data_IF_136358927845
#
_entry.id   IF_136358927845
#
_cell.length_a   1.000
_cell.length_b   1.000
_cell.length_c   1.000
_cell.angle_alpha   90.00
_cell.angle_beta   90.00
_cell.angle_gamma   90.00
#
_symmetry.space_group_name_H-M   'P 1'
#
loop_
_entity.id
_entity.type
_entity.pdbx_description
1 polymer ?
#
# COMPACT_ATOMS: atom_id res chain seq x y z
N UNK A 1 15.27 -31.56 -4.67
CA UNK A 1 15.14 -32.16 -5.59
C UNK A 1 13.70 -31.99 -5.77
N UNK A 2 12.95 -32.64 -5.18
CA UNK A 2 11.06 -32.73 -5.25
C UNK A 2 10.43 -31.39 -5.63
N UNK A 3 11.21 -30.28 -4.03
CA UNK A 3 10.28 -28.88 -4.08
C UNK A 3 10.76 -28.08 -5.82
N UNK A 4 11.77 -28.86 -6.41
CA UNK A 4 12.48 -27.96 -7.96
C UNK A 4 11.71 -28.02 -8.98
N UNK A 5 11.05 -29.77 -8.85
CA UNK A 5 10.30 -30.42 -9.54
C UNK A 5 8.58 -29.98 -9.53
N UNK A 6 8.36 -29.85 -8.60
CA UNK A 6 7.16 -29.37 -8.34
C UNK A 6 6.72 -27.59 -8.33
N UNK A 7 7.74 -27.10 -8.11
CA UNK A 7 8.15 -25.33 -8.66
C UNK A 7 8.12 -25.00 -10.05
N UNK A 8 8.72 -25.72 -11.18
CA UNK A 8 8.63 -26.09 -12.46
C UNK A 8 7.62 -26.72 -12.74
N UNK A 9 6.67 -27.36 -12.47
CA UNK A 9 5.31 -27.90 -12.48
C UNK A 9 4.36 -26.74 -12.42
N UNK A 10 4.55 -25.97 -11.32
CA UNK A 10 3.71 -25.05 -11.30
C UNK A 10 3.98 -24.10 -12.05
N UNK A 11 4.84 -23.66 -12.48
CA UNK A 11 5.61 -22.56 -13.64
C UNK A 11 4.55 -23.09 -14.76
N UNK A 12 5.16 -23.85 -15.29
CA UNK A 12 4.68 -25.23 -16.43
C UNK A 12 3.14 -25.04 -16.84
N UNK A 13 2.32 -24.90 -16.00
CA UNK A 13 0.97 -24.99 -15.66
C UNK A 13 0.12 -23.66 -16.11
N UNK A 14 1.02 -22.52 -15.28
CA UNK A 14 0.74 -21.03 -15.40
C UNK A 14 0.89 -20.62 -16.65
N UNK A 15 1.60 -20.82 -17.52
CA UNK A 15 1.74 -20.95 -18.62
C UNK A 15 0.93 -21.26 -20.00
N UNK A 16 0.68 -22.52 -19.29
CA UNK A 16 -0.39 -22.55 -20.31
C UNK A 16 -1.96 -22.34 -20.31
N UNK A 17 -2.35 -22.01 -19.08
CA UNK A 17 -3.64 -21.22 -19.06
C UNK A 17 -3.33 -19.80 -19.56
N UNK A 18 -2.61 -19.34 -19.36
CA UNK A 18 -2.51 -17.63 -19.98
C UNK A 18 -2.39 -17.80 -21.30
N UNK A 19 -2.73 -18.52 -22.35
CA UNK A 19 -2.33 -18.25 -23.32
C UNK A 19 -3.88 -18.55 -23.92
N UNK A 20 -5.29 -19.17 -23.17
CA UNK A 20 -6.34 -19.51 -23.61
C UNK A 20 -7.35 -18.81 -22.69
N UNK A 21 -6.67 -18.06 -21.46
CA UNK A 21 -7.75 -17.53 -21.03
C UNK A 21 -8.41 -16.10 -21.89
N UNK A 22 -9.11 -16.25 -22.83
CA UNK A 22 -9.55 -15.51 -23.19
C UNK A 22 -10.20 -14.14 -21.96
N UNK A 23 -9.84 -12.97 -22.47
CA UNK A 23 -9.35 -11.79 -20.75
C UNK A 23 -11.27 -11.66 -20.85
N UNK A 24 -11.82 -12.48 -19.56
CA UNK A 24 -12.75 -12.22 -19.32
C UNK A 24 -12.48 -11.16 -18.20
N UNK A 25 -14.00 -10.11 -18.26
CA UNK A 25 -13.29 -9.40 -16.97
C UNK A 25 -13.44 -9.97 -15.87
N UNK A 26 -12.52 -10.21 -14.81
CA UNK A 26 -13.53 -10.76 -13.44
C UNK A 26 -14.62 -10.12 -12.98
N UNK A 27 -15.13 -10.87 -12.13
CA UNK A 27 -16.53 -10.60 -11.59
C UNK A 27 -16.40 -8.81 -10.58
N UNK A 28 -17.06 -7.80 -10.57
CA UNK A 28 -17.25 -6.79 -9.40
C UNK A 28 -16.57 -7.33 -8.15
N UNK A 29 -17.52 -8.04 -7.71
CA UNK A 29 -16.87 -8.82 -6.49
C UNK A 29 -15.20 -9.04 -6.13
N UNK A 30 -14.83 -9.82 -7.02
CA UNK A 30 -13.55 -10.42 -7.72
C UNK A 30 -12.46 -8.98 -7.63
N UNK A 31 -13.14 -8.23 -8.33
CA UNK A 31 -12.04 -7.27 -8.66
C UNK A 31 -11.88 -6.15 -7.42
N UNK A 32 -12.93 -6.02 -6.40
CA UNK A 32 -12.66 -5.29 -5.27
C UNK A 32 -11.85 -6.25 -4.05
N UNK A 33 -12.09 -7.74 -4.14
CA UNK A 33 -11.03 -8.66 -3.19
C UNK A 33 -10.02 -8.30 -3.97
N UNK A 34 -9.80 -8.58 -5.14
CA UNK A 34 -8.00 -8.13 -5.43
C UNK A 34 -7.49 -7.22 -5.34
N UNK A 35 -8.20 -5.49 -5.35
CA UNK A 35 -7.78 -4.39 -5.05
C UNK A 35 -7.79 -4.55 -3.89
N UNK A 36 -8.92 -4.94 -2.53
CA UNK A 36 -8.23 -4.90 -1.13
C UNK A 36 -7.01 -5.76 -1.09
N UNK A 37 -6.38 -7.05 -1.77
CA UNK A 37 -5.34 -8.19 -1.34
C UNK A 37 -4.36 -7.04 -1.84
N UNK A 38 -4.10 -6.39 -2.86
CA UNK A 38 -3.14 -5.32 -3.23
C UNK A 38 -2.53 -4.82 -2.59
N UNK A 39 -3.82 -3.44 -1.86
CA UNK A 39 -3.18 -2.94 -1.40
C UNK A 39 -2.85 -3.22 0.24
N UNK A 40 -3.62 -4.41 0.98
CA UNK A 40 -3.06 -5.09 2.36
C UNK A 40 -1.63 -5.27 1.82
N UNK A 41 -1.27 -5.60 0.56
CA UNK A 41 0.07 -6.12 0.17
C UNK A 41 1.28 -4.99 0.36
N UNK A 42 0.46 -3.78 -0.56
CA UNK A 42 0.94 -2.40 -0.04
C UNK A 42 1.62 -2.25 0.91
N UNK A 43 0.77 -1.93 1.93
CA UNK A 43 0.66 -1.36 3.25
C UNK A 43 1.31 -2.24 3.87
N UNK A 44 1.67 -3.37 3.88
CA UNK A 44 2.65 -4.47 4.62
C UNK A 44 4.24 -4.01 4.08
N UNK A 45 4.40 -4.07 2.79
CA UNK A 45 5.60 -3.65 2.02
C UNK A 45 6.35 -2.42 2.84
N UNK A 46 5.24 -1.62 2.75
CA UNK A 46 5.64 -0.22 3.26
C UNK A 46 6.07 -0.43 5.00
N UNK A 47 5.32 -1.26 5.92
CA UNK A 47 5.80 -1.27 6.98
C UNK A 47 7.11 -2.14 7.17
N UNK A 48 7.48 -3.12 6.11
CA UNK A 48 8.55 -4.08 6.30
C UNK A 48 9.75 -3.31 5.30
N UNK A 49 9.54 -2.23 4.52
CA UNK A 49 10.58 -1.49 4.09
C UNK A 49 11.53 -0.44 4.96
N UNK A 50 10.10 0.17 5.66
CA UNK A 50 10.73 1.12 6.54
C UNK A 50 10.91 0.60 7.83
N UNK A 51 10.71 -0.44 8.30
CA UNK A 51 10.87 -0.59 9.75
C UNK A 51 9.94 -0.57 10.70
N UNK A 52 8.37 -0.19 10.32
CA UNK A 52 8.25 0.27 10.69
C UNK A 52 7.07 -0.87 12.09
N UNK A 53 7.47 -0.80 13.28
CA UNK A 53 6.82 -1.68 14.32
C UNK A 53 6.05 -1.08 15.56
N UNK A 54 5.97 0.01 15.04
CA UNK A 54 4.86 1.07 15.98
C UNK A 54 3.80 1.84 15.09
N UNK A 55 2.77 2.38 15.95
CA UNK A 55 2.26 3.16 15.35
C UNK A 55 2.77 4.34 15.70
N UNK A 56 3.46 4.72 16.30
CA UNK A 56 4.24 5.86 16.83
C UNK A 56 5.15 6.33 15.99
N UNK A 57 6.25 4.91 14.93
CA UNK A 57 6.97 5.45 14.22
C UNK A 57 6.04 5.67 12.95
N UNK A 58 5.03 5.08 12.80
CA UNK A 58 4.42 5.19 11.62
C UNK A 58 3.77 6.65 11.35
N UNK A 59 3.25 7.26 12.62
CA UNK A 59 2.94 8.79 12.64
C UNK A 59 3.85 9.56 12.27
N UNK A 60 4.74 9.25 13.23
CA UNK A 60 6.86 9.82 13.00
C UNK A 60 6.85 10.20 11.36
N UNK A 61 7.15 8.77 10.55
CA UNK A 61 7.07 8.29 9.48
C UNK A 61 5.90 9.12 8.16
N UNK A 62 4.96 9.14 8.44
CA UNK A 62 4.05 10.27 7.79
C UNK A 62 3.89 11.68 7.76
N UNK A 63 4.21 12.31 9.13
CA UNK A 63 5.13 13.49 9.56
C UNK A 63 6.31 13.68 8.62
N UNK A 64 7.36 13.46 8.89
CA UNK A 64 8.26 13.22 8.22
C UNK A 64 8.07 13.43 6.54
N UNK A 65 7.43 12.62 5.95
CA UNK A 65 7.12 12.63 4.60
C UNK A 65 6.02 13.54 4.25
N UNK A 66 5.17 14.22 5.20
CA UNK A 66 4.24 15.13 4.72
C UNK A 66 5.42 16.60 4.91
N UNK A 67 6.36 16.42 5.57
CA UNK A 67 7.44 17.70 5.96
C UNK A 67 8.11 17.97 4.76
N UNK A 68 8.72 16.68 4.06
CA UNK A 68 9.56 16.56 2.68
C UNK A 68 8.91 17.17 1.68
N UNK A 69 7.43 16.60 1.26
CA UNK A 69 6.47 17.00 0.42
C UNK A 69 6.13 18.43 0.30
N UNK A 70 5.92 19.22 1.15
CA UNK A 70 5.58 20.79 1.97
C UNK A 70 6.83 21.11 1.35
N UNK A 71 8.11 21.09 1.98
CA UNK A 71 9.35 21.82 1.76
C UNK A 71 9.59 21.82 -0.27
N UNK A 72 9.50 20.30 -0.80
CA UNK A 72 9.39 20.14 -2.47
C UNK A 72 8.55 20.93 -3.03
N UNK A 73 7.52 21.18 -2.52
CA UNK A 73 6.49 21.96 -3.01
C UNK A 73 6.02 23.56 -3.06
N UNK A 74 7.09 24.16 -2.03
CA UNK A 74 7.24 25.06 -1.57
C UNK A 74 7.95 25.75 -2.65
N UNK A 75 9.43 24.97 -2.89
CA UNK A 75 10.41 25.09 -3.62
C UNK A 75 9.78 24.88 -5.52
N UNK A 76 8.88 24.18 -5.64
CA UNK A 76 8.42 23.69 -6.53
C UNK A 76 7.58 25.10 -7.27
N UNK A 77 7.02 25.81 -6.05
CA UNK A 77 5.99 27.02 -6.32
C UNK A 77 6.82 28.18 -6.24
N UNK A 78 7.84 28.40 -5.78
CA UNK A 78 8.84 29.48 -6.40
C UNK A 78 9.39 29.54 -7.56
N UNK A 79 9.83 28.03 -8.23
CA UNK A 79 9.90 27.90 -9.68
C UNK A 79 9.34 28.21 -10.61
N UNK A 80 7.60 28.29 -10.15
CA UNK A 80 6.18 28.25 -11.08
C UNK A 80 6.30 29.94 -10.99
N UNK A 81 6.78 30.73 -9.57
CA UNK A 81 6.74 32.21 -9.86
C UNK A 81 7.42 32.61 -10.00
N UNK A 82 8.47 32.23 -10.88
CA UNK A 82 10.01 32.69 -11.31
C UNK A 82 9.58 32.24 -13.05
N UNK A 83 8.39 31.59 -13.33
CA UNK A 83 7.90 31.18 -14.29
C UNK A 83 6.85 32.51 -15.10
N UNK A 84 6.56 32.83 -14.36
CA UNK A 84 5.11 33.83 -14.17
C UNK A 84 5.96 35.25 -15.31
N UNK A 85 6.98 35.43 -14.54
CA UNK A 85 8.30 36.94 -14.81
C UNK A 85 8.39 36.62 -16.45
N UNK A 86 8.78 37.56 -16.99
CA UNK A 86 9.71 38.28 -18.28
C UNK A 86 10.84 36.91 -18.30
N UNK A 87 11.35 36.49 -19.44
CA UNK A 87 12.76 35.89 -19.15
C UNK A 87 13.45 35.00 -20.59
N UNK A 88 14.68 35.05 -20.93
CA UNK A 88 14.95 34.17 -21.62
C UNK A 88 14.13 33.00 -22.07
N UNK A 89 14.24 32.32 -23.38
CA UNK A 89 13.88 30.67 -23.06
C UNK A 89 14.66 30.06 -22.64
N UNK A 90 16.08 29.98 -22.73
CA UNK A 90 16.94 28.98 -21.82
C UNK A 90 16.35 29.00 -20.38
N UNK A 91 16.11 29.85 -19.87
CA UNK A 91 15.90 29.90 -18.44
C UNK A 91 14.62 29.16 -18.28
N UNK A 92 13.49 29.28 -18.85
CA UNK A 92 12.32 29.20 -19.23
C UNK A 92 12.57 27.80 -19.24
N UNK A 93 13.03 27.07 -20.64
CA UNK A 93 13.47 25.82 -20.11
C UNK A 93 13.99 24.66 -18.87
N UNK A 94 14.99 25.10 -18.03
CA UNK A 94 15.25 25.07 -17.10
C UNK A 94 14.85 24.95 -15.98
N UNK A 95 14.09 26.35 -16.00
CA UNK A 95 12.91 26.02 -15.10
C UNK A 95 11.40 25.59 -14.76
N UNK A 96 11.12 24.99 -15.91
CA UNK A 96 10.66 23.95 -16.37
C UNK A 96 10.72 22.74 -15.99
N UNK A 97 12.39 22.36 -16.60
CA UNK A 97 12.68 20.80 -16.39
C UNK A 97 12.75 20.71 -14.74
N UNK A 98 13.33 22.21 -13.66
CA UNK A 98 13.45 21.75 -12.66
C UNK A 98 12.06 21.66 -11.63
N UNK A 99 10.89 22.13 -12.42
CA UNK A 99 9.52 21.74 -11.93
C UNK A 99 8.95 20.73 -12.00
N UNK A 100 9.66 19.95 -13.16
CA UNK A 100 9.14 18.42 -13.31
C UNK A 100 9.92 17.50 -12.59
N UNK A 101 11.43 17.58 -12.78
CA UNK A 101 12.30 16.43 -11.48
C UNK A 101 11.81 16.68 -10.32
N UNK A 102 11.16 18.35 -9.35
CA UNK A 102 10.37 18.02 -8.23
C UNK A 102 9.36 17.23 -8.25
N UNK A 103 8.76 17.38 -9.23
CA UNK A 103 7.32 16.29 -9.09
C UNK A 103 7.40 14.77 -9.59
N UNK A 104 8.65 14.62 -10.07
CA UNK A 104 8.56 13.17 -10.18
C UNK A 104 9.79 12.48 -8.84
N UNK A 105 10.11 13.60 -8.14
CA UNK A 105 10.58 13.20 -6.81
C UNK A 105 9.15 13.03 -5.75
N UNK A 106 8.46 14.12 -5.98
CA UNK A 106 7.48 14.10 -4.95
C UNK A 106 5.87 13.16 -4.89
N UNK A 107 5.57 12.79 -6.37
CA UNK A 107 5.32 11.46 -6.59
C UNK A 107 5.59 10.35 -5.87
N UNK A 108 6.27 9.65 -5.15
CA UNK A 108 6.72 8.55 -4.98
C UNK A 108 6.00 8.88 -3.45
N UNK A 109 6.46 9.88 -2.89
CA UNK A 109 6.35 10.23 -1.51
C UNK A 109 4.86 10.48 -1.28
N UNK A 110 4.31 11.21 -1.97
CA UNK A 110 3.07 11.30 -1.87
C UNK A 110 1.82 9.70 -2.25
N UNK A 111 2.50 8.64 -2.59
CA UNK A 111 2.10 7.38 -2.94
C UNK A 111 1.99 6.30 -1.45
N UNK A 112 3.96 6.74 -0.97
CA UNK A 112 3.98 6.14 0.61
C UNK A 112 3.30 7.06 1.35
N UNK A 113 2.97 8.25 1.45
CA UNK A 113 2.16 9.07 2.31
C UNK A 113 0.55 8.52 2.43
N UNK A 114 0.09 8.13 1.38
CA UNK A 114 -1.19 7.93 1.10
C UNK A 114 -1.52 6.22 2.30
N UNK A 115 -0.28 5.43 1.26
CA UNK A 115 -0.14 3.92 1.91
C UNK A 115 -0.42 3.78 3.67
N UNK A 116 0.21 4.65 3.85
CA UNK A 116 0.52 4.70 5.65
C UNK A 116 -0.90 5.66 6.08
N UNK A 117 -1.61 6.34 5.38
CA UNK A 117 -3.01 6.92 5.95
C UNK A 117 -4.18 5.96 5.89
N UNK A 118 -3.51 4.69 5.04
CA UNK A 118 -4.47 3.78 4.64
C UNK A 118 -4.29 3.20 5.76
N UNK A 119 -3.26 2.66 6.26
CA UNK A 119 -2.54 1.74 7.34
C UNK A 119 -3.49 2.31 8.29
N UNK A 120 -3.47 3.85 8.78
CA UNK A 120 -4.13 4.22 10.16
C UNK A 120 -5.54 3.79 10.25
N UNK A 121 -6.11 4.10 8.83
CA UNK A 121 -7.94 3.81 8.97
C UNK A 121 -8.41 2.77 8.67
N UNK A 122 -7.56 1.65 8.55
CA UNK A 122 -7.99 0.35 8.41
C UNK A 122 -7.30 -0.48 9.54
N UNK A 123 -6.57 -0.38 10.26
CA UNK A 123 -6.17 -1.14 11.70
C UNK A 123 -6.83 -1.09 12.82
N UNK A 124 -7.57 0.00 12.89
CA UNK A 124 -8.41 -0.32 14.16
C UNK A 124 -9.92 -1.18 13.64
N UNK A 125 -10.03 -1.30 12.91
CA UNK A 125 -10.87 -2.05 12.36
C UNK A 125 -10.76 -3.53 12.21
N UNK A 126 -9.07 -4.16 11.67
CA UNK A 126 -8.97 -5.47 11.72
C UNK A 126 -8.79 -5.21 13.59
N UNK A 127 -8.04 -4.44 14.42
CA UNK A 127 -8.38 -4.90 15.35
C UNK A 127 -9.59 -5.18 16.35
N UNK A 128 -10.27 -4.39 15.68
CA UNK A 128 -11.86 -5.02 16.37
C UNK A 128 -12.20 -6.02 15.57
N UNK A 129 -12.48 -6.51 14.56
CA UNK A 129 -12.57 -7.55 14.07
C UNK A 129 -11.80 -8.93 14.36
N UNK A 130 -10.23 -8.98 14.68
CA UNK A 130 -9.26 -10.10 15.75
C UNK A 130 -10.43 -10.25 17.25
N UNK A 131 -10.42 -9.09 17.66
CA UNK A 131 -10.57 -9.01 18.96
C UNK A 131 -12.20 -9.96 18.73
N UNK A 132 -13.14 -9.65 17.85
CA UNK A 132 -14.19 -10.56 17.73
C UNK A 132 -14.43 -11.84 18.19
N UNK A 133 -13.75 -12.33 16.42
CA UNK A 133 -13.38 -13.63 16.06
C UNK A 133 -12.81 -14.69 17.56
N UNK A 134 -12.12 -13.84 18.24
CA UNK A 134 -10.77 -14.22 19.25
C UNK A 134 -12.03 -15.07 20.33
N UNK A 135 -12.95 -13.66 20.69
CA UNK A 135 -13.85 -14.17 21.63
C UNK A 135 -15.20 -14.93 21.46
N UNK A 136 -15.31 -15.10 20.34
CA UNK A 136 -15.97 -16.06 19.77
C UNK A 136 -15.63 -17.76 19.72
N UNK A 137 -14.00 -17.60 19.40
CA UNK A 137 -13.54 -18.83 19.65
C UNK A 137 -13.68 -19.24 21.06
N UNK A 138 -13.31 -18.01 21.73
CA UNK A 138 -13.18 -18.98 23.53
C UNK A 138 -14.64 -18.94 24.07
N UNK A 139 -15.73 -18.56 23.58
CA UNK A 139 -16.85 -18.41 23.69
C UNK A 139 -17.49 -20.61 23.43
N UNK A 140 -16.88 -20.71 22.52
CA UNK A 140 -17.03 -21.96 21.79
C UNK A 140 -16.21 -23.18 22.51
N UNK A 141 -15.28 -22.60 22.95
CA UNK A 141 -14.79 -23.58 23.57
C UNK A 141 -15.05 -23.85 25.18
N UNK A 142 -15.42 -22.63 25.65
CA UNK A 142 -16.48 -22.87 27.09
C UNK A 142 -17.62 -23.52 26.87
N UNK A 143 -18.43 -23.08 25.53
CA UNK A 143 -19.67 -24.39 25.27
C UNK A 143 -19.49 -25.53 25.27
N UNK A 144 -17.99 -26.08 24.40
CA UNK A 144 -17.67 -27.85 24.33
C UNK A 144 -17.55 -27.93 25.97
N UNK A 145 -16.66 -27.46 26.76
CA UNK A 145 -16.65 -28.05 27.97
C UNK A 145 -17.77 -28.38 28.74
N UNK A 146 -18.73 -27.45 29.20
CA UNK A 146 -19.78 -27.23 29.65
C UNK A 146 -20.49 -28.55 29.44
N UNK A 147 -21.02 -28.96 27.69
CA UNK A 147 -21.21 -30.05 26.97
C UNK A 147 -20.58 -30.88 27.35
N UNK A 148 -19.76 -31.24 27.84
CA UNK A 148 -18.68 -32.38 28.02
C UNK A 148 -18.86 -32.66 29.67
N UNK A 149 -18.71 -31.87 30.71
CA UNK A 149 -19.59 -31.95 31.98
C UNK A 149 -21.26 -32.50 32.41
N UNK A 150 -21.57 -32.10 31.51
CA UNK A 150 -23.37 -32.62 31.77
C UNK A 150 -23.46 -34.12 30.94
N UNK A 151 -22.23 -34.67 30.94
CA UNK A 151 -22.77 -36.18 30.44
C UNK A 151 -22.30 -37.48 31.03
#
# INVERSE_FOLDING_TARGET
VIFYIILQLILSIKDRNAKEERCQPLSPSIRMEVAKMNQIQKEYTLLAENYIHSAQELFSFADNLSGEIKGMEKQRQQYRNLLRRPKPPEVEIDLKQKCKDLSEKIKPLRDKLRTAKSIVERYPKLQQLLETEHQMEKDALIKQRERGYSR
#
